data_IF_555425311515
#
_entry.id   IF_555425311515
#
_cell.length_a   1.000
_cell.length_b   1.000
_cell.length_c   1.000
_cell.angle_alpha   90.00
_cell.angle_beta   90.00
_cell.angle_gamma   90.00
#
_symmetry.space_group_name_H-M   'P 1'
#
loop_
_entity.id
_entity.type
_entity.pdbx_description
1 polymer ?
#
# COMPACT_ATOMS: atom_id res chain seq x y z
N UNK A 1 -5.59 -13.39 14.23
CA UNK A 1 -6.00 -11.71 13.79
C UNK A 1 -4.72 -11.24 12.79
N UNK A 2 -5.18 -10.84 12.07
CA UNK A 2 -3.89 -10.17 10.97
C UNK A 2 -3.69 -8.86 11.89
N UNK A 3 -2.48 -8.57 12.47
CA UNK A 3 -2.14 -6.95 13.02
C UNK A 3 -1.32 -6.15 11.89
N UNK A 4 -2.08 -5.63 11.82
CA UNK A 4 -1.32 -4.69 10.66
C UNK A 4 -1.59 -3.33 11.99
N UNK A 5 -0.70 -2.63 11.97
CA UNK A 5 -0.11 -1.55 12.56
C UNK A 5 0.19 -0.43 11.90
N UNK A 6 -0.38 0.60 11.98
CA UNK A 6 0.41 1.69 11.15
C UNK A 6 0.10 3.24 11.88
N UNK A 7 1.46 3.84 11.82
CA UNK A 7 1.94 4.67 12.16
C UNK A 7 1.70 5.95 11.65
N UNK A 8 1.24 7.12 11.92
CA UNK A 8 0.63 8.28 11.49
C UNK A 8 1.37 9.44 12.02
N UNK A 9 1.94 9.79 10.84
CA UNK A 9 2.69 11.42 11.70
C UNK A 9 1.56 12.33 12.19
N UNK A 10 1.19 12.69 13.64
CA UNK A 10 -0.14 13.54 13.91
C UNK A 10 0.97 14.88 14.11
N UNK A 11 1.38 15.33 12.40
CA UNK A 11 1.98 16.60 12.83
C UNK A 11 0.86 17.81 12.55
N UNK A 12 0.36 18.80 13.77
CA UNK A 12 -0.20 19.65 13.99
C UNK A 12 -1.75 20.36 13.11
N UNK A 13 -1.88 19.90 12.00
CA UNK A 13 -2.46 20.49 10.89
C UNK A 13 -3.32 19.27 10.28
N UNK A 14 -4.21 18.75 10.02
CA UNK A 14 -5.20 18.48 9.23
C UNK A 14 -4.69 17.02 7.96
N UNK A 15 -3.53 16.82 8.39
CA UNK A 15 -3.34 15.92 7.01
C UNK A 15 -2.51 14.52 7.50
N UNK A 16 -3.51 13.80 8.45
CA UNK A 16 -2.42 12.43 9.09
C UNK A 16 -2.39 11.67 7.47
N UNK A 17 -0.93 11.33 7.80
CA UNK A 17 -0.03 10.78 7.12
C UNK A 17 0.57 9.67 7.15
N UNK A 18 0.38 8.37 6.72
CA UNK A 18 0.86 7.00 6.99
C UNK A 18 2.31 7.31 7.12
N UNK A 19 3.37 6.65 7.98
CA UNK A 19 4.86 7.64 7.87
C UNK A 19 5.76 5.87 7.58
N UNK A 20 4.65 4.46 8.27
CA UNK A 20 5.28 3.40 8.32
C UNK A 20 3.95 2.08 8.72
N UNK A 21 4.39 1.43 8.31
CA UNK A 21 3.25 0.08 8.86
C UNK A 21 3.61 -0.82 8.94
N UNK A 22 3.03 -1.91 9.78
CA UNK A 22 3.58 -3.44 10.37
C UNK A 22 2.53 -4.23 9.72
N UNK A 23 2.95 -5.45 8.72
CA UNK A 23 2.15 -6.18 8.31
C UNK A 23 2.57 -7.40 8.54
N UNK A 24 1.79 -8.31 8.95
CA UNK A 24 2.28 -9.71 9.35
C UNK A 24 3.91 -9.84 9.68
N UNK A 25 4.53 -8.79 11.26
CA UNK A 25 5.56 -8.72 11.67
C UNK A 25 6.87 -8.36 10.51
N UNK A 26 6.45 -7.77 9.23
CA UNK A 26 7.22 -6.80 8.45
C UNK A 26 6.83 -5.49 8.55
N UNK A 27 7.66 -4.40 9.05
CA UNK A 27 7.59 -3.23 8.55
C UNK A 27 8.27 -2.44 7.35
N UNK A 28 7.34 -1.70 6.86
CA UNK A 28 7.28 -1.26 5.97
C UNK A 28 7.77 0.35 5.54
N UNK A 29 8.63 0.67 5.22
CA UNK A 29 8.77 2.69 5.84
C UNK A 29 8.18 3.11 4.44
N UNK A 30 7.05 3.77 4.63
CA UNK A 30 6.47 4.65 2.99
C UNK A 30 7.59 6.27 3.00
N UNK A 31 7.80 5.78 1.86
CA UNK A 31 8.57 7.24 1.25
C UNK A 31 7.86 7.88 0.63
N UNK A 32 6.97 8.06 0.43
CA UNK A 32 5.83 8.66 -0.39
C UNK A 32 4.64 8.24 -0.44
N UNK A 33 2.95 9.34 -0.28
CA UNK A 33 1.84 9.25 -0.70
C UNK A 33 1.74 9.45 -1.68
N UNK A 34 1.71 8.80 -2.38
CA UNK A 34 0.94 8.98 -4.05
C UNK A 34 -0.35 9.68 -4.48
N UNK A 35 -1.23 8.87 -3.62
CA UNK A 35 -2.66 9.26 -3.60
C UNK A 35 -3.82 8.82 -2.24
N UNK A 36 -4.69 9.84 -2.15
CA UNK A 36 -5.47 9.64 -1.02
C UNK A 36 -6.89 10.02 -1.64
N UNK A 37 -7.84 9.28 -1.32
CA UNK A 37 -9.41 9.30 -1.81
C UNK A 37 -10.27 8.51 -0.49
N UNK A 38 -11.72 9.10 -0.53
CA UNK A 38 -12.28 8.97 0.61
C UNK A 38 -13.51 8.03 0.17
N UNK A 39 -13.93 7.46 0.75
CA UNK A 39 -15.16 5.92 0.61
C UNK A 39 -16.13 6.10 1.64
N UNK A 40 -17.12 6.09 1.41
CA UNK A 40 -18.39 5.83 2.59
C UNK A 40 -17.56 5.25 3.67
N UNK A 41 -17.12 5.58 4.84
CA UNK A 41 -17.06 4.86 5.94
C UNK A 41 -15.40 4.34 5.82
N UNK A 42 -14.79 5.16 4.66
CA UNK A 42 -13.62 4.42 4.87
C UNK A 42 -12.75 5.63 4.09
N UNK A 43 -11.10 5.97 4.38
CA UNK A 43 -10.32 6.54 4.06
C UNK A 43 -9.39 5.30 3.30
N UNK A 44 -8.64 5.88 1.60
CA UNK A 44 -7.36 4.83 1.05
C UNK A 44 -6.78 5.65 1.45
N UNK A 45 -5.23 5.34 0.91
CA UNK A 45 -4.01 6.04 0.91
C UNK A 45 -3.39 4.94 0.42
N UNK A 46 -2.50 5.29 -0.84
CA UNK A 46 -1.77 4.60 -2.24
C UNK A 46 -0.65 5.25 -1.55
N UNK A 47 0.24 4.60 -1.10
CA UNK A 47 1.49 4.66 -0.61
C UNK A 47 2.67 4.06 -1.17
N UNK A 48 4.03 4.74 -1.57
CA UNK A 48 5.43 3.70 -2.13
C UNK A 48 6.07 3.78 -0.89
N UNK A 49 6.61 2.34 -1.06
CA UNK A 49 7.60 1.80 0.07
C UNK A 49 9.39 2.24 -0.63
N UNK A 50 10.36 1.88 0.17
CA UNK A 50 11.77 2.17 -0.05
C UNK A 50 11.75 1.83 -0.91
N UNK A 51 11.33 0.31 -0.99
CA UNK A 51 11.99 -0.98 -2.08
C UNK A 51 11.45 -0.66 -3.33
N UNK A 52 10.48 0.43 -3.10
CA UNK A 52 10.17 0.64 -4.82
C UNK A 52 8.33 0.04 -4.96
N UNK A 53 7.92 -0.82 -3.55
CA UNK A 53 6.69 -1.25 -3.75
C UNK A 53 5.55 -0.47 -3.19
N UNK A 54 4.30 -0.57 -3.84
CA UNK A 54 2.85 0.18 -3.87
C UNK A 54 2.35 -0.64 -3.15
N UNK A 55 1.55 -0.13 -1.85
CA UNK A 55 0.18 -0.70 -1.22
C UNK A 55 -0.75 0.36 -1.58
N UNK A 56 -1.80 -0.14 -0.76
CA UNK A 56 -3.32 0.70 -1.00
C UNK A 56 -3.60 0.43 0.46
N UNK A 57 -3.44 1.19 1.68
CA UNK A 57 -4.08 1.01 2.56
C UNK A 57 -5.74 1.66 2.87
N UNK A 58 -6.72 0.64 3.61
CA UNK A 58 -7.84 0.86 4.20
C UNK A 58 -7.71 1.60 5.43
N UNK A 59 -8.16 3.11 5.98
CA UNK A 59 -8.48 3.36 7.04
C UNK A 59 -9.92 3.43 7.08
N UNK A 60 -10.40 2.24 8.29
CA UNK A 60 -11.87 2.09 8.43
C UNK A 60 -12.26 3.47 9.56
N UNK A 61 -12.63 4.28 9.21
CA UNK A 61 -12.90 5.48 10.23
C UNK A 61 -13.64 5.11 11.35
N UNK A 62 -14.99 4.21 10.96
CA UNK A 62 -15.82 3.65 11.86
C UNK A 62 -15.43 2.86 13.36
N UNK A 63 -13.90 1.76 12.82
CA UNK A 63 -13.86 1.21 13.59
C UNK A 63 -12.92 1.61 14.15
N UNK A 64 -11.59 2.78 13.77
CA UNK A 64 -10.66 3.16 13.44
C UNK A 64 -9.41 1.86 13.18
N UNK A 65 -10.07 1.13 12.44
CA UNK A 65 -8.71 -0.29 11.71
C UNK A 65 -8.27 -0.07 10.45
N UNK A 66 -7.07 0.10 10.83
CA UNK A 66 -6.21 -0.42 9.17
C UNK A 66 -6.44 -1.48 8.94
N UNK A 67 -6.24 -1.98 7.24
CA UNK A 67 -6.51 -2.63 6.47
C UNK A 67 -5.82 -2.43 5.04
N UNK A 68 -5.07 -3.67 4.41
CA UNK A 68 -4.45 -3.90 3.49
C UNK A 68 -5.70 -3.99 2.37
N UNK A 69 -5.71 -3.31 0.83
CA UNK A 69 -6.87 -3.60 0.37
C UNK A 69 -5.96 -3.74 -0.79
N UNK A 70 -5.02 -3.46 -1.39
CA UNK A 70 -3.83 -3.74 -2.36
C UNK A 70 -2.61 -3.53 -2.07
N UNK A 71 -1.56 -4.48 -2.65
CA UNK A 71 -0.06 -4.12 -2.96
C UNK A 71 0.25 -4.51 -4.13
N UNK A 72 1.58 -3.60 -4.98
CA UNK A 72 2.01 -4.32 -5.98
C UNK A 72 3.75 -4.39 -5.59
N UNK A 73 4.13 -5.50 -5.86
CA UNK A 73 5.42 -5.43 -5.61
C UNK A 73 6.33 -4.87 -6.90
N UNK A 74 7.25 -4.20 -6.53
CA UNK A 74 8.27 -3.61 -8.03
C UNK A 74 8.95 -4.53 -8.75
N UNK A 75 9.35 -5.92 -7.89
CA UNK A 75 10.07 -6.92 -8.13
C UNK A 75 9.49 -8.06 -9.14
N UNK A 76 8.31 -7.53 -9.07
CA UNK A 76 7.16 -8.87 -9.65
C UNK A 76 7.11 -8.32 -11.16
N UNK A 77 7.70 -7.26 -11.60
CA UNK A 77 8.23 -7.01 -13.03
C UNK A 77 9.34 -7.30 -13.78
N UNK A 78 9.98 -8.75 -13.60
CA UNK A 78 10.59 -9.49 -13.88
C UNK A 78 10.74 -11.15 -14.08
N UNK A 79 9.14 -11.46 -15.01
CA UNK A 79 9.07 -12.40 -15.48
C UNK A 79 7.99 -12.79 -16.39
N UNK A 80 7.73 -12.10 -17.55
CA UNK A 80 7.12 -12.61 -18.98
C UNK A 80 7.75 -13.95 -18.97
N UNK A 81 6.92 -14.96 -19.55
CA UNK A 81 7.89 -15.50 -20.46
C UNK A 81 7.57 -15.00 -21.67
N UNK A 82 8.66 -15.04 -22.28
CA UNK A 82 8.80 -14.70 -23.66
C UNK A 82 7.96 -15.54 -24.58
N UNK A 83 6.49 -15.19 -25.16
CA UNK A 83 5.83 -16.62 -25.75
C UNK A 83 6.66 -17.03 -27.23
N UNK A 84 6.40 -18.10 -27.49
CA UNK A 84 7.24 -18.41 -28.30
C UNK A 84 6.84 -18.11 -29.41
N UNK A 85 7.33 -17.35 -30.26
CA UNK A 85 6.63 -16.75 -31.88
C UNK A 85 6.46 -17.80 -32.60
N UNK A 86 5.06 -18.08 -32.64
CA UNK A 86 4.34 -19.09 -33.84
C UNK A 86 4.70 -18.79 -35.10
N UNK A 87 5.91 -19.38 -35.56
CA UNK A 87 6.05 -19.46 -36.84
C UNK A 87 5.00 -20.10 -37.38
N UNK A 88 3.95 -19.45 -38.17
CA UNK A 88 3.34 -19.88 -39.41
C UNK A 88 4.65 -20.15 -40.63
N UNK A 89 3.82 -21.35 -40.71
CA UNK A 89 4.28 -21.90 -41.84
C UNK A 89 3.36 -22.80 -42.57
#
# INVERSE_FOLDING_TARGET
MSEMHVECYAGYRADQRPIRFTLRGRVFEITEVEDQWYSPGAIYFRVRTQDGDYFVLRHDEAQDVWSLDAFRSARERGSLPEAPEVGLT
#
